data_IF_212953750821
#
_entry.id   IF_212953750821
#
_cell.length_a   1.000
_cell.length_b   1.000
_cell.length_c   1.000
_cell.angle_alpha   90.00
_cell.angle_beta   90.00
_cell.angle_gamma   90.00
#
_symmetry.space_group_name_H-M   'P 1'
#
loop_
_entity.id
_entity.type
_entity.pdbx_description
1 polymer ?
#
# COMPACT_ATOMS: atom_id res chain seq x y z
N UNK A 1 -10.51 66.81 -4.82
CA UNK A 1 -11.20 65.76 -4.17
C UNK A 1 -11.73 64.66 -5.00
N UNK A 2 -12.35 64.37 -5.72
CA UNK A 2 -12.92 63.65 -6.94
C UNK A 2 -11.90 62.25 -7.50
N UNK A 3 -10.52 62.95 -8.17
CA UNK A 3 -9.76 62.37 -8.99
C UNK A 3 -8.74 61.62 -7.73
N UNK A 4 -8.35 62.01 -6.70
CA UNK A 4 -7.64 61.41 -5.82
C UNK A 4 -8.10 59.68 -5.05
N UNK A 5 -9.41 60.15 -5.15
CA UNK A 5 -10.13 58.73 -4.43
C UNK A 5 -10.32 57.21 -5.26
N UNK A 6 -10.33 58.19 -6.82
CA UNK A 6 -10.26 56.58 -7.98
C UNK A 6 -8.91 56.44 -8.12
N UNK A 7 -8.18 56.87 -8.21
CA UNK A 7 -6.92 56.11 -7.84
C UNK A 7 -6.54 54.73 -6.40
N UNK A 8 -6.80 55.25 -5.64
CA UNK A 8 -6.64 55.15 -4.28
C UNK A 8 -7.79 53.40 -4.21
N UNK A 9 -8.85 53.33 -4.64
CA UNK A 9 -9.91 52.45 -5.56
C UNK A 9 -9.43 51.92 -6.52
N UNK A 10 -8.52 51.50 -6.98
CA UNK A 10 -8.13 51.74 -8.17
C UNK A 10 -6.60 50.54 -8.09
N UNK A 11 -6.26 51.35 -7.14
CA UNK A 11 -5.14 50.80 -6.51
C UNK A 11 -4.81 49.42 -5.38
N UNK A 12 -6.02 49.92 -4.40
CA UNK A 12 -7.10 48.46 -3.44
C UNK A 12 -7.29 47.43 -4.67
N UNK A 13 -7.91 47.74 -5.49
CA UNK A 13 -8.33 46.62 -6.09
C UNK A 13 -7.30 46.06 -6.75
N UNK A 14 -6.00 46.21 -7.24
CA UNK A 14 -4.78 45.57 -7.77
C UNK A 14 -4.52 44.72 -7.01
N UNK A 15 -3.89 45.63 -5.68
CA UNK A 15 -3.29 44.57 -4.41
C UNK A 15 -4.27 43.19 -4.18
N UNK A 16 -5.55 43.88 -4.03
CA UNK A 16 -6.29 41.82 -2.97
C UNK A 16 -6.49 41.23 -4.67
N UNK A 17 -6.36 41.62 -6.05
CA UNK A 17 -6.12 40.64 -6.96
C UNK A 17 -5.27 40.11 -7.56
N UNK A 18 -3.80 40.35 -7.05
CA UNK A 18 -2.72 39.80 -7.34
C UNK A 18 -2.22 38.88 -6.97
N UNK A 19 -2.69 38.53 -4.98
CA UNK A 19 -2.14 37.40 -4.70
C UNK A 19 -3.40 36.02 -5.54
N UNK A 20 -4.61 36.31 -5.45
CA UNK A 20 -5.50 35.51 -5.88
C UNK A 20 -4.84 34.68 -7.28
N UNK A 21 -4.75 35.42 -8.38
CA UNK A 21 -4.25 35.19 -9.80
C UNK A 21 -3.27 34.69 -9.72
N UNK A 22 -2.02 34.83 -9.01
CA UNK A 22 -1.08 34.15 -8.66
C UNK A 22 -1.24 32.69 -7.99
N UNK A 23 -2.41 32.79 -7.00
CA UNK A 23 -2.05 31.24 -6.56
C UNK A 23 -3.28 30.35 -7.44
N UNK A 24 -4.54 30.95 -8.40
CA UNK A 24 -4.59 30.26 -9.49
C UNK A 24 -3.67 29.99 -10.80
N UNK A 25 -2.69 30.72 -11.10
CA UNK A 25 -1.39 30.19 -12.12
C UNK A 25 -1.07 29.23 -11.39
N UNK A 26 -0.19 29.16 -10.26
CA UNK A 26 0.07 27.90 -9.50
C UNK A 26 -0.68 26.61 -9.16
N UNK A 27 -1.58 26.72 -9.13
CA UNK A 27 -2.67 25.54 -9.31
C UNK A 27 -2.95 24.74 -10.60
N UNK A 28 -3.42 26.44 -11.69
CA UNK A 28 -3.23 25.17 -12.78
C UNK A 28 -2.05 25.17 -14.04
N UNK A 29 -1.08 25.21 -13.50
CA UNK A 29 0.70 24.71 -13.19
C UNK A 29 0.69 23.01 -12.77
N UNK A 30 -0.15 23.23 -11.66
CA UNK A 30 0.31 22.09 -10.69
C UNK A 30 -1.08 20.57 -11.31
N UNK A 31 -2.11 21.25 -11.79
CA UNK A 31 -2.60 20.28 -12.20
C UNK A 31 -2.62 19.95 -13.53
N UNK A 32 -1.81 21.11 -14.58
CA UNK A 32 -1.29 19.97 -15.73
C UNK A 32 -0.03 19.54 -15.47
N UNK A 33 0.89 19.82 -14.28
CA UNK A 33 1.78 18.56 -13.98
C UNK A 33 1.56 17.40 -13.62
N UNK A 34 0.10 17.32 -12.63
CA UNK A 34 -0.75 16.25 -12.41
C UNK A 34 -1.15 15.25 -13.28
N UNK A 35 -1.98 15.90 -14.58
CA UNK A 35 -2.05 15.58 -15.50
C UNK A 35 -1.09 14.80 -16.81
N UNK A 36 0.16 15.46 -16.67
CA UNK A 36 1.03 14.49 -17.23
C UNK A 36 1.91 13.73 -16.98
N UNK A 37 1.89 13.37 -15.64
CA UNK A 37 2.63 12.30 -14.65
C UNK A 37 1.70 11.33 -14.70
N UNK A 38 2.48 9.85 -15.45
CA UNK A 38 1.36 8.96 -14.81
C UNK A 38 1.60 8.48 -13.16
N UNK A 39 0.45 8.82 -12.59
CA UNK A 39 0.56 8.42 -10.97
C UNK A 39 0.20 7.21 -10.44
N UNK A 40 1.26 6.94 -9.66
CA UNK A 40 0.79 5.62 -8.77
C UNK A 40 0.80 5.26 -7.57
N UNK A 41 0.01 4.81 -7.04
CA UNK A 41 -0.31 4.08 -5.50
C UNK A 41 0.45 2.89 -5.50
N UNK A 42 1.45 2.48 -4.61
CA UNK A 42 1.73 1.08 -4.30
C UNK A 42 1.08 0.59 -3.52
N UNK A 43 0.23 0.84 -2.78
CA UNK A 43 -0.47 -0.29 -2.15
C UNK A 43 -2.01 0.59 -1.62
N UNK A 44 -2.65 -0.16 -1.84
CA UNK A 44 -4.29 -0.04 -1.63
C UNK A 44 -5.04 -1.57 -1.04
N UNK A 45 -5.84 -1.38 0.27
CA UNK A 45 -6.44 -2.52 0.68
C UNK A 45 -7.91 -2.38 0.40
N UNK A 46 -8.54 -2.21 -0.59
CA UNK A 46 -9.68 -1.57 -1.02
C UNK A 46 -10.19 -3.13 -1.58
N UNK A 47 -9.40 -4.08 -2.26
CA UNK A 47 -9.90 -5.64 -3.02
C UNK A 47 -10.71 -6.28 -2.09
N UNK A 48 -10.44 -6.39 -0.56
CA UNK A 48 -10.85 -7.01 0.21
C UNK A 48 -12.17 -6.53 0.12
N UNK A 49 -13.37 -5.25 0.06
CA UNK A 49 -14.46 -4.90 0.21
C UNK A 49 -15.29 -5.38 -1.21
N UNK A 50 -14.36 -5.89 -2.52
CA UNK A 50 -14.87 -6.79 -3.51
C UNK A 50 -15.41 -7.99 -2.79
N UNK A 51 -15.27 -8.30 -1.90
CA UNK A 51 -16.17 -9.54 -1.35
C UNK A 51 -17.55 -9.34 -0.25
N UNK A 52 -17.17 -7.89 -0.44
CA UNK A 52 -18.10 -7.84 0.66
C UNK A 52 -19.98 -7.59 -0.47
N UNK A 53 -20.94 -8.01 0.27
CA UNK A 53 -22.27 -7.91 -0.57
C UNK A 53 -22.99 -6.00 -0.85
N UNK A 54 -23.14 -6.28 -2.12
CA UNK A 54 -23.24 -5.33 -2.59
C UNK A 54 -22.61 -3.61 -2.21
N UNK A 55 -21.08 -4.03 -1.98
CA UNK A 55 -20.44 -3.09 -2.01
C UNK A 55 -20.04 -2.90 -4.07
N UNK A 56 -19.14 -1.98 -4.54
CA UNK A 56 -19.28 -1.89 -6.00
C UNK A 56 -18.00 -0.86 -6.26
N UNK A 57 -16.99 -1.42 -6.65
CA UNK A 57 -16.07 -0.45 -6.73
C UNK A 57 -16.16 0.61 -8.06
N UNK A 58 -17.09 0.37 -8.54
CA UNK A 58 -17.37 1.27 -9.78
C UNK A 58 -18.67 2.47 -9.56
N UNK A 59 -19.19 2.34 -8.12
CA UNK A 59 -19.94 3.39 -7.67
C UNK A 59 -18.89 4.41 -6.72
N UNK A 60 -18.80 6.08 -6.91
CA UNK A 60 -18.25 7.07 -5.92
C UNK A 60 -18.81 6.66 -4.31
N UNK A 61 -18.38 6.08 -4.10
CA UNK A 61 -18.07 5.61 -1.94
C UNK A 61 -17.53 7.36 -1.21
N UNK A 62 -18.52 7.29 -0.43
CA UNK A 62 -18.28 8.89 0.65
C UNK A 62 -16.94 8.69 0.94
N UNK A 63 -16.33 9.94 1.64
CA UNK A 63 -14.53 9.61 1.90
C UNK A 63 -14.85 9.69 3.56
N UNK A 64 -13.85 8.93 4.34
CA UNK A 64 -13.35 8.81 6.18
C UNK A 64 -15.23 7.85 6.44
N UNK A 65 -15.92 7.54 5.37
CA UNK A 65 -16.83 6.70 6.38
C UNK A 65 -16.81 4.92 6.53
N UNK A 66 -16.84 4.72 7.21
CA UNK A 66 -16.83 3.06 7.48
C UNK A 66 -17.31 2.24 6.35
N UNK A 67 -16.42 1.19 5.82
CA UNK A 67 -16.53 0.40 4.75
C UNK A 67 -16.84 1.28 3.18
N UNK A 68 -16.36 2.75 3.42
CA UNK A 68 -16.44 3.10 1.84
C UNK A 68 -14.80 2.54 1.24
N UNK A 69 -14.01 1.96 1.54
CA UNK A 69 -12.72 1.71 0.93
C UNK A 69 -11.86 3.55 0.67
N UNK A 70 -10.28 2.95 0.94
CA UNK A 70 -10.10 4.47 0.55
C UNK A 70 -9.34 4.56 -1.06
N UNK A 71 -9.98 3.85 -1.89
CA UNK A 71 -10.07 3.78 -3.49
C UNK A 71 -11.20 3.22 -4.47
N UNK A 72 -12.43 4.21 -4.89
CA UNK A 72 -12.63 3.29 -5.93
C UNK A 72 -12.52 4.17 -7.23
N UNK A 73 -12.79 3.70 -8.82
CA UNK A 73 -12.83 3.74 -9.73
C UNK A 73 -13.64 5.39 -10.51
N UNK A 74 -14.45 5.85 -9.65
CA UNK A 74 -14.57 7.64 -9.66
C UNK A 74 -13.98 8.38 -9.18
N UNK A 75 -13.49 8.08 -7.73
CA UNK A 75 -12.77 8.82 -7.14
C UNK A 75 -11.27 8.75 -7.91
N UNK A 76 -10.32 7.27 -8.31
CA UNK A 76 -9.21 7.62 -8.76
C UNK A 76 -9.31 8.27 -9.89
N UNK A 77 -10.37 8.44 -10.40
CA UNK A 77 -10.60 8.78 -11.83
C UNK A 77 -10.23 10.64 -11.81
N UNK A 78 -11.53 11.06 -10.75
CA UNK A 78 -11.23 12.20 -10.11
C UNK A 78 -9.78 12.77 -9.70
N UNK A 79 -9.40 12.49 -8.72
CA UNK A 79 -8.35 12.22 -8.49
C UNK A 79 -6.92 12.16 -9.15
N UNK A 80 -6.79 12.10 -10.43
CA UNK A 80 -6.00 11.85 -11.19
C UNK A 80 -4.95 10.59 -11.31
N UNK A 81 -5.57 9.86 -10.44
CA UNK A 81 -4.90 8.70 -9.99
C UNK A 81 -4.69 7.17 -11.39
N UNK A 82 -4.02 7.50 -12.10
CA UNK A 82 -4.12 6.41 -13.14
C UNK A 82 -3.46 4.92 -12.55
N UNK A 83 -2.84 4.58 -11.94
CA UNK A 83 -2.37 3.39 -11.51
C UNK A 83 -2.28 3.13 -9.76
N UNK A 84 -2.70 2.07 -9.32
CA UNK A 84 -2.68 1.77 -8.16
C UNK A 84 -2.77 -0.09 -7.68
N UNK A 85 -1.83 -0.56 -6.82
CA UNK A 85 -1.35 -1.99 -6.88
C UNK A 85 -2.46 -2.10 -5.75
N UNK A 86 -3.49 -3.06 -5.85
CA UNK A 86 -4.64 -3.78 -5.08
C UNK A 86 -4.06 -4.56 -4.10
N UNK A 87 -4.05 -4.79 -3.33
CA UNK A 87 -3.56 -5.79 -2.07
C UNK A 87 -4.63 -6.62 -2.38
N UNK A 88 -4.18 -7.67 -2.25
CA UNK A 88 -4.89 -9.20 -1.83
C UNK A 88 -3.88 -9.78 -0.41
N UNK A 89 -4.53 -9.26 0.12
CA UNK A 89 -4.24 -9.00 1.92
C UNK A 89 -4.73 -10.19 2.71
N UNK A 90 -4.16 -11.10 2.93
CA UNK A 90 -4.33 -12.06 4.35
C UNK A 90 -3.54 -12.03 5.47
N UNK A 91 -4.63 -11.71 6.47
CA UNK A 91 -4.29 -11.88 8.06
C UNK A 91 -3.85 -13.36 8.30
N UNK A 92 -2.09 -13.11 9.48
CA UNK A 92 -1.45 -14.14 9.61
C UNK A 92 -2.44 -14.93 10.39
N UNK A 93 -2.75 -16.37 10.26
CA UNK A 93 -3.34 -16.91 11.05
C UNK A 93 -2.67 -18.67 10.99
N UNK A 94 -2.71 -19.33 11.75
CA UNK A 94 -1.62 -21.10 12.19
C UNK A 94 -0.78 -20.93 10.96
N UNK A 95 0.14 -21.16 11.57
CA UNK A 95 1.40 -22.03 10.83
C UNK A 95 1.19 -23.28 10.38
N UNK A 96 0.43 -23.98 9.88
CA UNK A 96 -0.24 -25.34 9.44
C UNK A 96 -0.57 -25.66 8.33
N UNK A 97 -0.56 -26.84 7.59
CA UNK A 97 -1.11 -26.92 6.11
C UNK A 97 -2.37 -26.48 5.83
N UNK A 98 -3.51 -26.68 7.18
CA UNK A 98 -5.21 -26.16 6.95
C UNK A 98 -4.83 -24.86 7.46
N UNK A 99 -4.15 -24.20 8.16
CA UNK A 99 -4.06 -22.57 7.88
C UNK A 99 -3.54 -22.02 6.77
N UNK A 100 -2.73 -22.71 5.97
CA UNK A 100 -1.98 -22.27 5.01
C UNK A 100 -3.07 -22.55 3.59
N UNK A 101 -4.07 -23.30 3.72
CA UNK A 101 -4.82 -23.70 2.63
C UNK A 101 -6.03 -22.84 2.80
N UNK A 102 -6.53 -22.29 3.82
CA UNK A 102 -7.44 -21.27 4.27
C UNK A 102 -6.78 -19.93 3.65
N UNK A 103 -5.63 -19.15 4.37
CA UNK A 103 -5.21 -18.27 3.75
C UNK A 103 -5.08 -18.14 2.44
N UNK A 104 -4.54 -19.42 1.86
CA UNK A 104 -4.44 -19.49 -0.17
C UNK A 104 -6.32 -19.31 -0.51
N UNK A 105 -7.23 -20.10 0.02
CA UNK A 105 -8.86 -19.86 -0.55
C UNK A 105 -8.83 -18.44 -0.60
N UNK A 106 -8.64 -17.89 0.82
CA UNK A 106 -9.04 -16.38 0.61
C UNK A 106 -8.39 -14.88 -0.76
N UNK A 107 -7.03 -15.68 -0.58
CA UNK A 107 -6.35 -15.03 -1.46
C UNK A 107 -6.97 -15.11 -2.84
N UNK A 108 -7.33 -16.62 -3.13
CA UNK A 108 -7.80 -16.99 -4.20
C UNK A 108 -9.25 -16.08 -4.96
N UNK A 109 -10.03 -16.35 -3.62
CA UNK A 109 -11.47 -15.49 -3.56
C UNK A 109 -11.23 -13.83 -3.83
N UNK A 110 -10.22 -13.18 -3.32
CA UNK A 110 -10.02 -11.97 -3.70
C UNK A 110 -9.40 -11.56 -5.35
N UNK A 111 -8.77 -12.01 -5.60
CA UNK A 111 -8.25 -12.32 -7.37
C UNK A 111 -9.04 -12.91 -8.17
N UNK A 112 -10.10 -13.44 -7.48
CA UNK A 112 -11.10 -13.92 -8.69
C UNK A 112 -12.21 -12.43 -8.77
N UNK A 113 -12.61 -11.99 -6.99
CA UNK A 113 -13.16 -10.84 -7.13
C UNK A 113 -12.61 -9.63 -7.94
N UNK A 114 -11.16 -9.37 -8.08
CA UNK A 114 -11.07 -8.61 -8.87
C UNK A 114 -10.47 -9.33 -10.39
N UNK A 115 -10.35 -10.38 -11.11
CA UNK A 115 -10.95 -10.83 -12.00
C UNK A 115 -12.46 -10.51 -12.58
N UNK A 116 -13.64 -10.15 -11.92
CA UNK A 116 -14.73 -10.23 -12.03
C UNK A 116 -14.77 -8.61 -12.40
N UNK A 117 -14.13 -7.65 -11.33
CA UNK A 117 -14.04 -6.20 -11.20
C UNK A 117 -13.68 -5.82 -13.05
N UNK A 118 -12.68 -6.22 -13.14
CA UNK A 118 -12.40 -6.44 -15.00
C UNK A 118 -13.25 -6.66 -15.97
N UNK A 119 -14.16 -7.68 -15.89
CA UNK A 119 -14.54 -8.28 -16.46
C UNK A 119 -15.87 -6.72 -16.70
N UNK A 120 -16.58 -6.85 -15.19
CA UNK A 120 -17.79 -5.27 -15.27
C UNK A 120 -17.19 -4.30 -15.44
N UNK A 121 -16.06 -4.30 -15.40
CA UNK A 121 -15.89 -2.48 -15.60
C UNK A 121 -14.54 -2.08 -16.38
N UNK A 122 -14.45 -3.17 -18.00
CA UNK A 122 -13.34 -2.93 -19.03
C UNK A 122 -13.09 -1.36 -19.54
N UNK A 123 -14.13 -0.36 -19.55
CA UNK A 123 -13.96 0.85 -20.16
C UNK A 123 -13.36 1.30 -18.94
N UNK A 124 -13.08 1.25 -17.41
CA UNK A 124 -13.02 2.09 -16.37
C UNK A 124 -11.52 1.95 -15.98
N UNK A 125 -11.15 0.35 -16.23
CA UNK A 125 -10.14 0.05 -15.34
C UNK A 125 -9.56 -1.44 -16.23
N UNK A 126 -8.03 -1.59 -15.82
CA UNK A 126 -7.85 -2.95 -16.21
C UNK A 126 -6.12 -3.59 -15.80
N UNK A 127 -6.03 -4.89 -16.07
CA UNK A 127 -4.94 -5.57 -15.11
C UNK A 127 -4.11 -4.59 -15.86
N UNK A 128 -2.96 -4.50 -15.04
CA UNK A 128 -1.64 -3.82 -15.21
C UNK A 128 -0.43 -4.95 -14.80
N UNK A 129 0.23 -5.76 -15.91
CA UNK A 129 1.15 -6.46 -15.61
C UNK A 129 2.46 -5.97 -15.64
N UNK A 130 2.82 -4.83 -16.38
CA UNK A 130 4.13 -4.06 -16.79
C UNK A 130 3.75 -2.87 -16.62
N UNK A 131 4.91 -1.46 -16.45
CA UNK A 131 4.49 -0.60 -16.21
C UNK A 131 4.11 -0.41 -18.16
N UNK A 132 5.00 -0.80 -19.17
CA UNK A 132 4.20 -0.18 -20.38
C UNK A 132 2.09 -0.66 -20.29
N UNK A 133 1.90 -1.71 -19.69
CA UNK A 133 0.19 -1.91 -19.69
C UNK A 133 0.14 -0.69 -19.01
N UNK A 134 0.30 -0.04 -17.41
CA UNK A 134 0.00 1.31 -16.91
C UNK A 134 -0.57 2.64 -17.92
N UNK A 135 1.22 2.90 -18.95
CA UNK A 135 0.86 3.42 -19.54
C UNK A 135 -0.01 3.14 -21.05
N UNK A 136 -0.06 2.56 -21.37
CA UNK A 136 -1.19 1.87 -22.36
C UNK A 136 -2.72 2.37 -21.68
N UNK A 137 -2.33 1.91 -20.19
CA UNK A 137 -4.62 1.81 -19.85
C UNK A 137 -4.58 3.26 -19.76
N UNK A 138 -3.43 4.40 -18.93
CA UNK A 138 -3.71 5.68 -18.92
C UNK A 138 -4.14 6.17 -20.32
N UNK A 139 -3.45 5.86 -21.60
CA UNK A 139 -3.68 6.80 -22.56
C UNK A 139 -5.35 6.24 -23.10
N UNK A 140 -5.51 5.16 -22.48
CA UNK A 140 -7.21 4.90 -23.07
C UNK A 140 -8.45 5.29 -22.07
N UNK A 141 -8.14 6.15 -20.65
CA UNK A 141 -8.25 6.63 -20.05
C UNK A 141 -8.67 6.40 -19.02
N UNK A 142 -7.96 4.80 -18.48
CA UNK A 142 -8.68 3.88 -17.98
C UNK A 142 -7.82 3.53 -16.45
N UNK A 143 -8.24 3.16 -15.53
CA UNK A 143 -7.21 2.94 -14.16
C UNK A 143 -6.74 1.83 -14.68
N UNK A 144 -5.44 1.96 -14.55
CA UNK A 144 -3.79 0.20 -14.00
C UNK A 144 -4.17 0.06 -12.90
N UNK A 145 -4.71 -1.65 -12.76
CA UNK A 145 -3.92 -2.37 -11.65
C UNK A 145 -3.25 -3.08 -11.81
N UNK A 146 -2.36 -2.98 -10.71
CA UNK A 146 -1.04 -3.96 -10.43
C UNK A 146 -2.05 -4.92 -9.32
N UNK A 147 -0.96 -6.40 -9.07
CA UNK A 147 -1.46 -7.07 -7.77
C UNK A 147 -0.77 -6.74 -7.17
N UNK A 148 -0.92 -6.58 -5.68
CA UNK A 148 0.80 -6.86 -4.76
C UNK A 148 -0.24 -8.08 -3.97
N UNK A 149 0.15 -8.76 -3.33
CA UNK A 149 0.01 -9.72 -2.43
C UNK A 149 0.80 -9.55 -1.06
N UNK A 150 -0.10 -8.54 -0.39
CA UNK A 150 0.23 -8.69 1.49
C UNK A 150 0.18 -9.77 2.72
N UNK A 151 0.97 -10.25 2.79
CA UNK A 151 1.32 -10.92 3.72
C UNK A 151 1.84 -12.79 2.99
N UNK A 152 2.99 -13.33 2.41
CA UNK A 152 3.17 -14.02 2.17
C UNK A 152 2.62 -15.24 2.70
N UNK A 153 2.57 -15.65 2.97
CA UNK A 153 1.37 -16.63 4.23
C UNK A 153 0.82 -17.41 3.05
N UNK A 154 -0.37 -16.76 2.20
CA UNK A 154 -0.92 -17.90 1.56
C UNK A 154 0.05 -18.74 0.30
N UNK A 155 1.69 -18.32 0.45
CA UNK A 155 2.32 -19.48 0.21
C UNK A 155 2.83 -20.70 0.75
N UNK A 156 2.65 -20.57 1.83
CA UNK A 156 3.02 -22.07 2.83
C UNK A 156 4.12 -21.90 2.86
N UNK A 157 4.40 -23.72 2.60
CA UNK A 157 6.13 -23.73 2.33
C UNK A 157 5.74 -24.61 0.91
N UNK A 158 4.95 -23.95 0.20
CA UNK A 158 4.99 -24.79 -1.46
C UNK A 158 5.47 -23.79 -2.27
N UNK A 159 6.79 -24.14 -3.38
CA UNK A 159 7.83 -23.00 -3.82
C UNK A 159 6.57 -23.39 -5.44
N UNK A 160 5.51 -23.92 -5.76
CA UNK A 160 4.76 -23.75 -6.80
C UNK A 160 3.45 -22.63 -6.61
N UNK A 161 3.17 -22.39 -5.41
CA UNK A 161 2.18 -21.20 -5.18
C UNK A 161 2.67 -19.91 -5.73
N UNK A 162 4.79 -19.91 -5.89
CA UNK A 162 4.86 -18.69 -5.76
C UNK A 162 4.60 -18.50 -7.34
N UNK A 163 4.86 -19.51 -8.41
CA UNK A 163 4.49 -19.80 -9.76
C UNK A 163 3.10 -19.32 -10.11
N UNK A 164 2.25 -19.50 -9.30
CA UNK A 164 0.77 -19.82 -9.22
C UNK A 164 0.11 -18.10 -9.10
N UNK A 165 0.66 -17.83 -7.94
CA UNK A 165 0.68 -16.53 -7.66
C UNK A 165 1.09 -15.38 -8.73
N UNK A 166 2.04 -15.87 -8.93
CA UNK A 166 2.64 -14.95 -10.04
C UNK A 166 1.83 -15.29 -11.80
N UNK A 167 1.38 -15.82 -11.86
CA UNK A 167 0.28 -16.54 -13.19
C UNK A 167 -0.83 -16.04 -12.79
N UNK A 168 -1.58 -15.50 -11.79
CA UNK A 168 -2.69 -14.88 -11.73
C UNK A 168 -2.26 -13.18 -11.60
N UNK A 169 -1.22 -12.74 -11.91
CA UNK A 169 -0.56 -11.20 -11.70
C UNK A 169 -0.11 -10.72 -10.64
N UNK A 170 0.02 -11.67 -9.44
CA UNK A 170 1.03 -11.19 -8.42
C UNK A 170 2.04 -10.28 -9.10
N UNK A 171 2.28 -8.74 -8.45
CA UNK A 171 3.75 -8.34 -9.06
C UNK A 171 4.33 -7.81 -7.73
N UNK A 172 4.02 -8.08 -6.61
CA UNK A 172 4.96 -7.66 -5.79
C UNK A 172 4.29 -8.79 -4.36
N UNK A 173 4.90 -9.05 -3.40
CA UNK A 173 4.84 -9.70 -2.51
C UNK A 173 5.15 -9.21 -0.83
N UNK A 174 4.54 -8.52 -0.30
CA UNK A 174 4.69 -8.51 0.86
C UNK A 174 5.30 -9.50 1.78
N UNK A 175 6.68 -9.45 2.44
CA UNK A 175 6.73 -11.07 2.83
C UNK A 175 6.25 -11.58 4.10
N UNK A 176 5.62 -10.60 5.09
CA UNK A 176 5.37 -10.85 6.54
C UNK A 176 4.41 -9.73 6.62
N UNK A 177 3.20 -9.67 7.54
CA UNK A 177 2.01 -8.73 8.07
C UNK A 177 2.53 -8.22 9.12
N UNK A 178 1.53 -8.01 10.42
CA UNK A 178 1.33 -7.91 11.58
C UNK A 178 2.21 -9.00 12.48
N UNK A 179 2.83 -9.92 12.22
CA UNK A 179 3.04 -11.57 12.77
C UNK A 179 3.65 -11.70 11.98
N UNK A 180 4.89 -12.15 12.51
CA UNK A 180 6.24 -13.46 12.12
C UNK A 180 5.54 -14.59 11.10
N UNK A 181 6.03 -15.11 10.06
CA UNK A 181 5.44 -16.22 9.46
C UNK A 181 6.36 -17.40 9.29
N UNK A 182 6.53 -18.21 8.26
CA UNK A 182 6.99 -18.96 7.69
C UNK A 182 8.48 -18.22 6.93
N UNK A 183 8.28 -17.58 6.20
CA UNK A 183 8.79 -16.46 5.98
C UNK A 183 10.04 -15.77 6.32
N UNK A 184 9.16 -15.01 7.46
CA UNK A 184 10.31 -13.91 8.05
C UNK A 184 9.27 -13.28 9.14
N UNK A 185 10.39 -12.75 9.98
CA UNK A 185 10.13 -11.93 11.08
C UNK A 185 9.18 -10.65 10.61
N UNK A 186 7.95 -10.22 11.05
CA UNK A 186 7.89 -9.05 11.35
C UNK A 186 8.13 -7.67 12.17
N UNK A 187 7.96 -6.69 11.98
CA UNK A 187 8.49 -5.53 13.04
C UNK A 187 7.41 -5.27 13.98
N UNK A 188 6.13 -5.89 14.08
CA UNK A 188 5.38 -5.66 14.89
C UNK A 188 4.78 -6.85 15.64
N UNK A 189 5.35 -8.21 15.43
CA UNK A 189 5.21 -9.08 15.76
C UNK A 189 5.42 -9.06 17.43
N UNK A 190 5.04 -8.80 18.56
CA UNK A 190 5.28 -9.37 20.11
C UNK A 190 5.16 -10.47 21.25
N UNK A 191 5.11 -11.68 19.87
CA UNK A 191 4.95 -12.77 20.74
C UNK A 191 6.18 -13.04 21.15
N UNK A 192 7.07 -12.58 20.38
CA UNK A 192 8.67 -13.43 20.25
C UNK A 192 9.17 -12.46 20.10
N UNK A 193 10.23 -11.93 21.16
CA UNK A 193 11.09 -10.63 21.11
C UNK A 193 12.21 -11.11 20.21
N UNK A 194 12.58 -12.37 19.99
CA UNK A 194 13.72 -12.54 18.81
C UNK A 194 13.66 -12.61 17.82
N UNK A 195 14.04 -11.41 16.67
CA UNK A 195 14.30 -11.34 15.45
C UNK A 195 15.61 -11.97 14.95
N UNK A 196 14.94 -13.07 14.67
CA UNK A 196 15.56 -13.85 13.49
C UNK A 196 16.24 -13.60 11.99
N UNK A 197 15.42 -12.72 11.54
CA UNK A 197 15.16 -12.42 10.10
C UNK A 197 14.29 -13.37 9.23
N UNK A 198 15.45 -13.44 7.68
CA UNK A 198 14.52 -14.22 6.81
C UNK A 198 15.02 -15.76 6.98
N UNK A 199 13.81 -16.72 7.16
CA UNK A 199 14.28 -18.33 7.01
C UNK A 199 14.87 -18.54 5.95
N UNK A 200 15.28 -19.94 5.84
CA UNK A 200 15.48 -20.89 5.36
C UNK A 200 14.78 -20.67 3.96
N UNK A 201 13.25 -20.91 4.18
CA UNK A 201 12.26 -20.65 3.35
C UNK A 201 12.12 -19.09 2.71
N UNK A 202 12.28 -18.22 3.76
CA UNK A 202 12.11 -17.36 3.00
C UNK A 202 13.31 -17.06 1.63
N UNK A 203 14.50 -17.68 2.22
CA UNK A 203 15.68 -17.22 1.13
C UNK A 203 15.47 -18.03 -0.14
N UNK A 204 14.65 -18.99 -0.40
CA UNK A 204 14.21 -19.89 -1.33
C UNK A 204 12.88 -18.94 -1.93
N UNK A 205 11.90 -18.27 -1.26
CA UNK A 205 10.78 -17.76 -1.52
C UNK A 205 11.08 -16.02 -2.37
N UNK A 206 12.71 -15.48 -1.94
CA UNK A 206 13.15 -14.44 -2.19
C UNK A 206 14.38 -14.57 -3.40
N UNK A 207 14.59 -15.62 -3.70
CA UNK A 207 15.49 -16.17 -4.95
C UNK A 207 14.34 -16.62 -5.92
N UNK A 208 13.02 -16.95 -5.61
CA UNK A 208 11.94 -17.52 -7.02
C UNK A 208 11.33 -15.87 -7.33
N UNK A 209 11.29 -15.15 -6.20
CA UNK A 209 10.39 -13.57 -6.44
C UNK A 209 11.56 -12.78 -7.58
N UNK A 210 12.84 -13.01 -7.12
CA UNK A 210 13.85 -12.47 -8.14
C UNK A 210 13.75 -13.12 -9.73
N UNK A 211 13.41 -14.70 -9.73
CA UNK A 211 13.70 -15.21 -10.84
C UNK A 211 12.97 -14.87 -11.53
N UNK A 212 11.49 -14.68 -11.35
CA UNK A 212 10.45 -13.69 -12.26
C UNK A 212 9.84 -13.31 -12.44
N UNK A 213 11.09 -11.52 -11.60
CA UNK A 213 10.88 -10.46 -11.61
C UNK A 213 9.78 -9.85 -11.18
N UNK A 214 9.19 -10.68 -9.53
CA UNK A 214 8.24 -9.85 -8.68
C UNK A 214 8.69 -9.50 -7.94
N UNK A 215 8.64 -8.14 -7.70
CA UNK A 215 9.24 -7.33 -6.67
C UNK A 215 9.22 -7.63 -5.28
N UNK A 216 10.02 -7.89 -4.35
CA UNK A 216 10.12 -7.58 -2.88
C UNK A 216 9.47 -6.90 -2.05
N UNK A 217 8.51 -6.61 -1.60
CA UNK A 217 8.21 -5.33 -0.70
C UNK A 217 8.86 -5.59 0.49
N UNK A 218 9.48 -4.61 1.53
CA UNK A 218 9.97 -5.04 2.79
C UNK A 218 9.29 -4.31 3.36
N UNK A 219 7.94 -3.83 3.50
CA UNK A 219 7.04 -2.91 4.10
C UNK A 219 6.92 -4.21 5.40
N UNK A 220 5.98 -3.94 6.33
CA UNK A 220 6.05 -4.55 7.65
C UNK A 220 7.12 -6.03 7.89
N UNK A 221 8.45 -5.82 7.17
CA UNK A 221 9.05 -7.10 7.79
C UNK A 221 10.12 -6.06 9.24
N UNK A 222 10.63 -7.55 9.93
CA UNK A 222 11.41 -6.87 10.86
C UNK A 222 12.66 -5.90 10.25
N UNK A 223 13.66 -5.52 10.70
CA UNK A 223 15.06 -4.65 10.43
C UNK A 223 16.00 -5.79 10.14
N UNK A 224 15.79 -6.76 10.92
CA UNK A 224 16.99 -7.95 10.50
C UNK A 224 16.26 -8.79 9.03
N UNK A 225 14.62 -8.83 9.15
CA UNK A 225 14.83 -9.77 8.27
C UNK A 225 14.71 -8.27 6.16
N UNK A 226 14.81 -7.14 7.03
CA UNK A 226 14.93 -6.18 5.85
C UNK A 226 16.38 -6.47 5.69
N UNK A 227 17.57 -6.42 6.45
CA UNK A 227 18.64 -5.85 6.12
C UNK A 227 19.26 -7.88 5.76
N UNK A 228 18.53 -8.77 5.73
CA UNK A 228 18.56 -10.07 5.55
C UNK A 228 18.31 -10.42 3.79
N UNK A 229 17.16 -9.57 3.64
CA UNK A 229 16.72 -9.27 2.24
C UNK A 229 17.64 -8.77 1.25
N UNK A 230 17.98 -7.22 1.61
CA UNK A 230 18.96 -6.53 0.89
C UNK A 230 20.37 -7.20 0.60
N UNK A 231 20.69 -8.51 1.51
CA UNK A 231 21.76 -8.39 1.63
C UNK A 231 22.00 -10.09 0.81
N UNK A 232 20.69 -10.40 0.27
CA UNK A 232 20.34 -11.77 -0.70
C UNK A 232 19.84 -11.28 -2.23
N UNK A 233 19.00 -9.99 -2.19
CA UNK A 233 18.28 -9.73 -3.44
C UNK A 233 19.55 -9.47 -4.46
N UNK A 234 18.71 -9.74 -5.34
CA UNK A 234 19.11 -9.37 -7.19
C UNK A 234 18.89 -8.42 -7.62
N UNK A 235 17.33 -7.67 -7.25
CA UNK A 235 17.12 -6.84 -7.82
C UNK A 235 16.88 -5.62 -6.52
N UNK A 236 16.39 -4.75 -7.04
CA UNK A 236 16.05 -3.38 -6.01
C UNK A 236 14.14 -3.90 -5.66
N UNK A 237 14.44 -4.07 -4.08
CA UNK A 237 13.12 -4.02 -3.41
C UNK A 237 11.88 -2.78 -3.22
N UNK A 238 10.89 -3.16 -2.67
CA UNK A 238 9.88 -1.82 -2.77
C UNK A 238 9.98 -2.10 -1.04
N UNK A 239 9.77 -0.56 -0.31
CA UNK A 239 9.03 -0.24 0.70
C UNK A 239 7.70 0.36 0.14
N UNK A 240 6.17 -0.42 0.17
CA UNK A 240 5.47 -0.10 -0.67
C UNK A 240 4.51 1.29 0.10
N UNK A 241 4.41 0.81 1.54
CA UNK A 241 4.13 1.85 2.26
C UNK A 241 4.97 1.86 3.65
N UNK A 242 5.65 2.79 4.03
CA UNK A 242 6.18 2.47 5.00
C UNK A 242 6.93 4.53 5.37
N UNK A 243 7.63 4.94 6.28
CA UNK A 243 7.73 6.00 6.58
C UNK A 243 8.55 6.18 7.35
N UNK A 244 9.76 7.56 7.66
CA UNK A 244 10.95 7.50 8.41
C UNK A 244 10.53 7.60 9.78
N UNK A 245 11.10 6.62 10.47
CA UNK A 245 11.19 6.20 11.65
C UNK A 245 11.69 7.32 12.90
N UNK A 246 12.62 8.53 12.22
CA UNK A 246 13.24 9.19 12.62
C UNK A 246 12.14 10.47 13.24
N UNK A 247 10.96 10.20 12.23
CA UNK A 247 9.91 11.56 12.33
C UNK A 247 8.84 10.61 13.03
N UNK A 248 8.79 9.15 13.31
CA UNK A 248 7.85 8.67 13.71
C UNK A 248 8.47 7.67 14.17
N UNK A 249 8.48 6.82 15.31
CA UNK A 249 8.89 5.96 16.33
C UNK A 249 8.03 4.44 15.95
N UNK A 250 7.15 4.63 15.17
CA UNK A 250 6.72 3.41 14.70
C UNK A 250 7.92 2.04 14.03
N UNK A 251 7.49 1.19 14.82
CA UNK A 251 8.49 -0.11 13.55
C UNK A 251 8.04 -0.14 12.14
N UNK A 252 6.85 -0.13 12.20
CA UNK A 252 6.72 -0.21 10.66
C UNK A 252 7.52 0.98 9.79
N UNK A 253 8.17 1.73 10.50
CA UNK A 253 9.02 2.76 9.94
C UNK A 253 10.45 2.17 9.65
N UNK A 254 10.68 2.62 8.57
CA UNK A 254 12.47 2.86 8.26
C UNK A 254 13.18 3.87 9.36
N UNK A 255 14.46 2.79 9.76
CA UNK A 255 15.63 4.16 9.87
C UNK A 255 16.17 4.35 9.13
N UNK A 256 17.14 5.94 9.50
CA UNK A 256 17.91 6.52 8.96
C UNK A 256 18.76 5.48 7.78
N UNK A 257 19.29 4.50 8.65
CA UNK A 257 19.58 3.07 7.98
C UNK A 257 19.77 2.63 7.13
N UNK A 258 18.39 1.89 7.39
CA UNK A 258 17.73 1.34 6.53
C UNK A 258 17.05 2.09 4.72
N UNK A 259 16.95 3.47 4.91
CA UNK A 259 16.78 4.50 3.55
C UNK A 259 17.89 4.20 3.15
N UNK A 260 19.12 4.37 3.76
CA UNK A 260 20.57 4.76 3.07
C UNK A 260 20.83 3.34 2.50
N UNK A 261 20.12 2.24 2.72
CA UNK A 261 20.66 0.71 2.27
C UNK A 261 19.53 0.80 1.17
N UNK A 262 18.52 1.22 1.01
CA UNK A 262 17.75 0.80 0.29
C UNK A 262 17.96 1.69 -0.95
N UNK A 263 18.19 3.07 -0.55
CA UNK A 263 18.78 4.12 -1.82
C UNK A 263 20.31 3.25 -2.26
N UNK A 264 20.84 2.55 -1.45
CA UNK A 264 21.96 1.80 -1.56
C UNK A 264 21.53 0.45 -2.96
N UNK A 265 20.45 0.12 -2.84
CA UNK A 265 19.79 -1.28 -3.60
C UNK A 265 19.18 -0.61 -4.83
N UNK A 266 19.28 0.72 -5.36
CA UNK A 266 18.59 1.45 -6.18
C UNK A 266 16.63 1.21 -5.93
N UNK A 267 15.98 0.69 -4.76
CA UNK A 267 14.72 0.36 -4.10
C UNK A 267 14.04 1.87 -3.99
N UNK A 268 12.64 1.16 -3.97
CA UNK A 268 11.75 2.71 -3.77
C UNK A 268 10.95 2.90 -2.47
N UNK A 269 11.01 3.76 -1.28
CA UNK A 269 10.05 3.53 -0.43
C UNK A 269 8.65 4.46 -1.17
N UNK A 270 7.23 4.23 -0.89
CA UNK A 270 6.40 4.97 -1.20
C UNK A 270 5.65 5.52 0.90
N UNK A 271 5.61 6.75 1.06
CA UNK A 271 5.19 7.26 2.39
C UNK A 271 3.60 6.54 2.21
N UNK A 272 3.47 5.67 3.56
CA UNK A 272 2.07 5.72 3.80
C UNK A 272 1.45 6.31 4.64
N UNK A 273 0.55 7.47 4.25
CA UNK A 273 -0.20 9.01 4.57
C UNK A 273 -0.98 8.19 5.78
N UNK A 274 -0.59 7.23 6.87
CA UNK A 274 -1.12 7.05 8.11
C UNK A 274 -0.34 7.73 9.37
N UNK A 275 -1.54 8.88 9.57
CA UNK A 275 -1.59 9.87 10.92
C UNK A 275 0.39 9.52 11.59
N UNK A 276 -0.14 8.25 12.16
CA UNK A 276 0.82 7.68 13.37
C UNK A 276 2.26 7.46 12.57
N UNK A 277 2.13 6.97 11.23
CA UNK A 277 3.74 6.51 10.54
C UNK A 277 4.05 7.84 10.26
N UNK A 278 3.51 9.23 10.67
CA UNK A 278 3.88 10.53 9.35
C UNK A 278 4.39 11.25 10.97
N UNK A 279 3.80 11.48 12.04
CA UNK A 279 3.60 12.29 13.18
C UNK A 279 3.75 11.29 14.17
N UNK A 280 4.69 11.30 15.17
CA UNK A 280 4.47 10.60 16.69
C UNK A 280 3.17 11.39 17.56
N UNK A 281 2.34 10.60 17.23
CA UNK A 281 1.27 10.88 18.86
C UNK A 281 1.43 11.73 19.70
N UNK A 282 0.53 12.37 20.23
CA UNK A 282 1.57 12.80 21.56
C UNK A 282 0.85 12.08 22.25
N UNK A 283 1.61 11.60 23.47
CA UNK A 283 1.47 10.75 24.62
C UNK A 283 0.37 11.11 25.20
N UNK A 284 -0.70 9.69 24.79
CA UNK A 284 -1.90 9.51 25.57
C UNK A 284 -2.64 8.19 26.14
N UNK A 285 -2.48 8.56 27.78
CA UNK A 285 -1.97 6.78 28.44
C UNK A 285 -3.49 6.19 28.37
N UNK A 286 -4.56 6.90 28.24
CA UNK A 286 -6.00 6.39 28.11
C UNK A 286 -5.93 5.81 26.99
N UNK A 287 -5.59 6.56 25.56
CA UNK A 287 -5.97 6.01 24.08
C UNK A 287 -4.38 4.62 24.05
N UNK A 288 -3.55 4.57 25.07
CA UNK A 288 -2.80 3.84 24.83
C UNK A 288 -3.17 2.33 25.48
N UNK A 289 -3.99 2.25 26.55
CA UNK A 289 -4.76 1.53 27.35
C UNK A 289 -5.56 0.80 26.69
N UNK A 290 -6.57 1.52 25.79
CA UNK A 290 -7.92 1.45 25.06
C UNK A 290 -7.51 0.65 23.98
N UNK A 291 -5.89 0.54 23.25
CA UNK A 291 -5.26 0.19 22.41
C UNK A 291 -5.22 -1.31 22.65
N UNK A 292 -4.19 -1.50 23.94
CA UNK A 292 -3.87 -2.69 24.62
C UNK A 292 -5.11 -3.43 24.56
N UNK A 293 -6.29 -2.96 25.55
CA UNK A 293 -7.49 -4.12 25.54
C UNK A 293 -8.21 -4.31 24.12
N UNK A 294 -8.13 -3.26 23.33
CA UNK A 294 -8.89 -3.87 21.93
C UNK A 294 -8.01 -5.08 21.31
N UNK A 295 -6.33 -4.75 21.38
CA UNK A 295 -5.50 -5.72 20.53
C UNK A 295 -5.62 -6.95 21.76
N UNK A 296 -5.87 -7.08 22.97
CA UNK A 296 -6.16 -8.05 23.71
C UNK A 296 -7.57 -8.86 23.72
N UNK A 297 -8.57 -8.09 22.88
CA UNK A 297 -10.04 -8.88 22.70
C UNK A 297 -9.97 -9.27 21.36
N UNK A 298 -8.99 -8.69 20.48
CA UNK A 298 -9.11 -9.50 18.98
C UNK A 298 -8.12 -10.83 19.62
N UNK A 299 -7.27 -11.00 20.48
CA UNK A 299 -6.53 -12.14 20.09
C UNK A 299 -7.56 -13.09 21.16
N UNK A 300 -7.93 -12.80 22.20
CA UNK A 300 -9.07 -13.72 22.92
C UNK A 300 -10.26 -14.14 22.08
N UNK A 301 -10.84 -13.24 20.96
CA UNK A 301 -12.10 -13.40 20.41
C UNK A 301 -11.91 -13.96 19.21
N UNK A 302 -10.88 -13.86 18.29
CA UNK A 302 -10.60 -14.76 17.23
C UNK A 302 -9.13 -15.26 16.45
N UNK A 303 -8.74 -15.03 17.97
CA UNK A 303 -7.18 -15.86 17.91
C UNK A 303 -6.02 -14.71 16.66
N UNK A 304 -6.05 -13.70 16.88
CA UNK A 304 -5.35 -12.33 16.20
C UNK A 304 -6.25 -11.85 14.65
N UNK A 305 -5.74 -10.73 14.19
CA UNK A 305 -6.51 -10.14 13.15
C UNK A 305 -6.86 -11.47 11.98
N UNK A 306 -5.96 -12.52 11.90
CA UNK A 306 -6.53 -13.73 10.73
C UNK A 306 -8.08 -14.47 10.65
N UNK A 307 -8.27 -14.43 12.28
CA UNK A 307 -9.19 -14.86 12.58
C UNK A 307 -10.77 -13.64 12.33
N UNK A 308 -10.24 -12.76 11.95
CA UNK A 308 -11.90 -11.41 11.58
C UNK A 308 -11.55 -11.93 9.96
#
# INVERSE_FOLDING_TARGET
>A
MKFSLLIAVASLLLAVAGPVFAQDAVAQKALLWHERALTVDTHCDTPFLLLEEGWDIGQRHPTGERGSGCQDLPRMKEGGLDASFFAVFVGQGPRTPEGHAKAREKADAILDAMGAMFANYPGLCGPALTPADARRLEKEGKRAIFIGMENGYPLGKDPALIDYFYKRGVRYVTLAHTADNDICDSSTDRRDPQDRGLSDWGRQVLGRLNDLGVMVDVSHISDRSFFDVLALTRAPVIASHSCARALSASPRNLTDEMLLALKKNGGVIQLCILTDYVKQPPADAGRDKAFEEFYRRIQETYGGWGGI
#
